data_IF_276478822852
#
_entry.id   IF_276478822852
#
_cell.length_a   1.000
_cell.length_b   1.000
_cell.length_c   1.000
_cell.angle_alpha   90.00
_cell.angle_beta   90.00
_cell.angle_gamma   90.00
#
_symmetry.space_group_name_H-M   'P 1'
#
loop_
_entity.id
_entity.type
_entity.pdbx_description
1 polymer ?
#
# COMPACT_ATOMS: atom_id res chain seq x y z
N UNK A 1 -3.54 4.02 -11.80
CA UNK A 1 -3.88 3.99 -10.44
C UNK A 1 -4.81 2.69 -10.38
N UNK A 2 -5.78 2.44 -10.91
CA UNK A 2 -6.46 1.15 -10.49
C UNK A 2 -5.84 -0.47 -10.22
N UNK A 3 -4.37 -0.59 -11.35
CA UNK A 3 -3.83 -1.56 -11.11
C UNK A 3 -3.05 -1.90 -9.49
N UNK A 4 -2.56 -0.36 -9.22
CA UNK A 4 -2.27 -0.58 -8.15
C UNK A 4 -3.29 -1.02 -6.50
N UNK A 5 -4.61 -0.28 -6.70
CA UNK A 5 -5.07 -0.76 -5.92
C UNK A 5 -5.44 -2.07 -6.07
N UNK A 6 -5.44 -2.83 -7.41
CA UNK A 6 -5.66 -4.45 -7.48
C UNK A 6 -4.31 -4.94 -7.06
N UNK A 7 -3.18 -4.49 -7.49
CA UNK A 7 -1.78 -5.09 -6.46
C UNK A 7 -1.90 -4.86 -4.72
N UNK A 8 -2.26 -4.29 -4.45
CA UNK A 8 -2.73 -3.75 -2.95
C UNK A 8 -3.53 -4.67 -2.46
N UNK A 9 -4.60 -5.37 -3.25
CA UNK A 9 -5.47 -6.08 -2.69
C UNK A 9 -4.85 -7.62 -2.53
N UNK A 10 -3.81 -7.89 -3.25
CA UNK A 10 -2.74 -9.15 -3.45
C UNK A 10 -1.96 -8.82 -1.85
N UNK A 11 -1.91 -9.93 -1.20
CA UNK A 11 -1.42 -9.97 0.30
C UNK A 11 0.11 -9.99 -0.04
N UNK A 12 0.79 -10.43 -1.23
CA UNK A 12 1.74 -10.76 -1.47
C UNK A 12 2.68 -9.23 -1.80
N UNK A 13 2.66 -8.31 -1.85
CA UNK A 13 3.41 -7.25 -2.35
C UNK A 13 3.48 -6.09 -1.08
N UNK A 14 4.06 -5.55 -1.17
CA UNK A 14 5.14 -4.72 -0.34
C UNK A 14 4.41 -3.34 -0.63
N UNK A 15 3.24 -2.15 0.29
CA UNK A 15 3.16 -0.71 -0.76
C UNK A 15 4.68 -0.14 -1.70
N UNK A 16 5.56 -0.67 -1.47
CA UNK A 16 7.01 0.14 -1.69
C UNK A 16 7.19 -0.74 -3.08
N UNK A 17 6.87 -2.07 -3.03
CA UNK A 17 7.18 -2.99 -4.20
C UNK A 17 5.81 -2.73 -5.58
N UNK A 18 5.16 -2.54 -4.94
CA UNK A 18 3.73 -1.52 -5.74
C UNK A 18 4.16 -0.37 -6.51
N UNK A 19 4.96 0.18 -5.74
CA UNK A 19 5.38 1.91 -6.03
C UNK A 19 6.33 1.31 -7.26
N UNK A 20 7.52 0.54 -6.49
CA UNK A 20 8.36 0.02 -8.03
C UNK A 20 7.70 -0.50 -8.82
N UNK A 21 6.99 -1.48 -9.04
CA UNK A 21 6.51 -2.02 -10.14
C UNK A 21 5.21 -1.01 -11.08
N UNK A 22 4.47 -0.12 -10.57
CA UNK A 22 4.47 1.11 -10.97
C UNK A 22 4.89 1.76 -12.07
N UNK A 23 6.08 2.02 -11.56
CA UNK A 23 7.49 3.24 -12.36
C UNK A 23 7.21 3.99 -11.75
N UNK A 24 7.38 3.98 -9.71
CA UNK A 24 7.44 5.06 -8.58
C UNK A 24 9.10 4.69 -8.36
N UNK A 25 10.09 6.16 -8.86
CA UNK A 25 11.13 5.78 -8.00
C UNK A 25 11.38 5.80 -6.77
N UNK A 26 9.95 5.90 -5.85
CA UNK A 26 10.29 6.61 -4.01
C UNK A 26 8.32 6.36 -4.11
N UNK A 27 8.39 5.79 -2.53
CA UNK A 27 7.24 4.97 -2.06
C UNK A 27 6.59 6.63 -1.91
N UNK A 28 7.55 7.92 -1.18
CA UNK A 28 7.02 8.86 -1.24
C UNK A 28 6.14 9.95 -2.24
N UNK A 29 6.25 9.83 -2.91
CA UNK A 29 5.83 10.03 -4.63
C UNK A 29 4.97 9.24 -5.04
N UNK A 30 4.69 7.86 -4.69
CA UNK A 30 3.51 6.98 -4.96
C UNK A 30 2.71 7.07 -3.90
N UNK A 31 3.29 7.32 -2.72
CA UNK A 31 1.99 7.41 -1.80
C UNK A 31 1.16 9.06 -2.07
N UNK A 32 2.03 9.93 -2.25
CA UNK A 32 1.10 10.95 -2.67
C UNK A 32 0.52 11.09 -3.96
N UNK A 33 0.70 10.69 -5.10
CA UNK A 33 -0.15 10.50 -6.44
C UNK A 33 -1.38 9.10 -6.10
N UNK A 34 -0.73 8.12 -5.03
CA UNK A 34 -2.22 6.98 -4.67
C UNK A 34 -3.09 7.73 -3.67
N UNK A 35 -2.73 8.77 -2.58
CA UNK A 35 -3.47 9.20 -1.90
C UNK A 35 -4.24 10.23 -2.49
N UNK A 36 -3.93 11.44 -3.69
CA UNK A 36 -4.71 11.80 -4.52
C UNK A 36 -5.67 11.17 -5.29
N UNK A 37 -5.61 9.81 -5.89
CA UNK A 37 -6.26 9.47 -7.01
C UNK A 37 -7.08 8.29 -6.08
N UNK A 38 -7.02 8.14 -4.99
CA UNK A 38 -7.80 7.05 -4.17
C UNK A 38 -8.09 7.61 -3.02
N UNK A 39 -7.83 8.55 -2.40
CA UNK A 39 -8.32 9.49 -1.23
C UNK A 39 -7.54 9.22 0.04
N UNK A 40 -6.88 7.77 -0.01
CA UNK A 40 -6.16 7.46 0.84
C UNK A 40 -4.90 6.98 0.72
N UNK A 41 -3.73 7.07 1.78
CA UNK A 41 -2.54 6.47 1.38
C UNK A 41 -2.62 4.87 1.64
N UNK A 42 -1.68 4.30 0.72
CA UNK A 42 -1.49 3.03 0.17
C UNK A 42 -1.24 2.51 1.49
N UNK A 43 -0.88 2.64 2.65
CA UNK A 43 -0.82 1.93 3.77
C UNK A 43 -2.01 2.19 4.56
N UNK A 44 -3.04 3.15 4.55
CA UNK A 44 -3.99 3.28 4.93
C UNK A 44 -5.09 2.02 4.21
N UNK A 45 -4.69 2.02 2.98
CA UNK A 45 -5.16 1.20 2.31
C UNK A 45 -4.93 -0.52 2.40
N UNK A 46 -4.16 -0.89 3.08
CA UNK A 46 -3.34 -2.00 3.10
C UNK A 46 -3.76 -2.38 4.84
N UNK A 47 -3.80 -1.22 5.90
CA UNK A 47 -4.32 -1.19 6.93
C UNK A 47 -5.78 -1.77 7.07
N UNK A 48 -6.68 -1.45 6.43
CA UNK A 48 -7.86 -1.57 6.29
C UNK A 48 -8.15 -3.34 5.70
N UNK A 49 -7.01 -3.60 4.79
CA UNK A 49 -7.27 -5.25 5.63
C UNK A 49 -7.02 -5.61 6.88
N UNK A 50 -7.15 -6.84 7.49
CA UNK A 50 -7.04 -7.35 8.73
C UNK A 50 -5.95 -8.08 8.40
N UNK A 51 -5.13 -7.51 8.53
CA UNK A 51 -3.46 -7.89 8.58
C UNK A 51 -2.92 -8.83 9.53
N UNK A 52 -3.23 -9.90 9.38
CA UNK A 52 -3.25 -11.08 10.99
C UNK A 52 -1.94 -10.82 11.41
N UNK A 53 -1.35 -9.45 12.12
CA UNK A 53 -0.12 -9.19 12.50
C UNK A 53 -0.33 -7.74 13.34
N UNK A 54 -1.20 -8.45 14.54
CA UNK A 54 -1.63 -7.39 15.53
C UNK A 54 -1.80 -8.31 17.11
N UNK A 55 -0.55 -9.20 17.03
CA UNK A 55 -0.97 -10.62 18.03
C UNK A 55 0.55 -10.47 18.33
N UNK A 56 1.78 -9.63 17.88
CA UNK A 56 3.05 -9.80 18.48
C UNK A 56 3.77 -9.00 18.53
N UNK A 57 3.26 -8.19 19.55
CA UNK A 57 4.14 -7.13 20.60
C UNK A 57 3.78 -6.90 21.67
N UNK A 58 3.12 -7.99 22.52
CA UNK A 58 3.43 -7.83 23.75
C UNK A 58 4.73 -7.83 24.17
N UNK A 59 4.54 -6.60 25.07
CA UNK A 59 5.87 -6.17 26.41
C UNK A 59 5.34 -4.85 26.58
#
# INVERSE_FOLDING_TARGET
MEKAKEWLSYEDHTVTEIAQKVGYNSLQSFSKAFKLAVGHSPSVFRKQKPSTRKLLNDM
#
